data_IF_544134046197
#
_entry.id   IF_544134046197
#
_cell.length_a   1.000
_cell.length_b   1.000
_cell.length_c   1.000
_cell.angle_alpha   90.00
_cell.angle_beta   90.00
_cell.angle_gamma   90.00
#
_symmetry.space_group_name_H-M   'P 1'
#
loop_
_entity.id
_entity.type
_entity.pdbx_description
1 polymer ?
#
# COMPACT_ATOMS: atom_id res chain seq x y z
N UNK A 1 -13.20 6.90 7.95
CA UNK A 1 -13.43 5.82 7.80
C UNK A 1 -13.66 4.40 8.51
N UNK A 2 -14.87 4.17 8.92
CA UNK A 2 -15.36 3.21 10.11
C UNK A 2 -15.74 1.98 9.23
N UNK A 3 -16.40 1.83 7.77
CA UNK A 3 -16.90 0.26 7.41
C UNK A 3 -14.85 -0.21 7.41
N UNK A 4 -14.23 0.69 6.29
CA UNK A 4 -13.00 -0.48 6.05
C UNK A 4 -12.27 -1.11 6.99
N UNK A 5 -12.83 -0.87 8.46
CA UNK A 5 -12.00 -1.56 9.38
C UNK A 5 -12.88 -2.94 9.26
N UNK A 6 -13.44 -3.36 8.58
CA UNK A 6 -13.93 -4.84 8.61
C UNK A 6 -13.34 -5.52 7.25
N UNK A 7 -12.29 -4.79 6.59
CA UNK A 7 -11.40 -5.13 5.05
C UNK A 7 -10.17 -5.07 5.53
N UNK A 8 -9.44 -6.01 4.75
CA UNK A 8 -7.83 -5.32 4.34
C UNK A 8 -8.29 -5.22 2.82
N UNK A 9 -7.46 -3.97 3.28
CA UNK A 9 -7.01 -2.90 1.75
C UNK A 9 -5.92 -3.32 1.62
N UNK A 10 -5.53 -4.29 -0.22
CA UNK A 10 -4.59 -4.51 -0.49
C UNK A 10 -3.76 -3.33 -1.21
N UNK A 11 -2.69 -2.74 -1.39
CA UNK A 11 -2.27 -1.80 -2.22
C UNK A 11 -1.59 -2.52 -3.46
N UNK A 12 -2.84 -2.22 -4.57
CA UNK A 12 -1.85 -3.13 -5.69
C UNK A 12 -0.39 -2.44 -6.26
N UNK A 13 0.75 -3.34 -6.44
CA UNK A 13 1.62 -3.15 -7.61
C UNK A 13 1.35 -3.23 -9.01
N UNK A 14 0.77 -2.28 -9.81
CA UNK A 14 -0.01 -1.90 -11.00
C UNK A 14 1.72 -2.15 -11.81
N UNK A 15 1.41 -2.76 -12.93
CA UNK A 15 3.20 -2.89 -13.88
C UNK A 15 4.09 -3.38 -12.57
N UNK A 16 4.37 -3.90 -11.48
CA UNK A 16 5.47 -4.16 -10.56
C UNK A 16 5.57 -5.50 -10.37
N UNK A 17 4.89 -6.40 -10.62
CA UNK A 17 4.28 -7.92 -10.72
C UNK A 17 3.21 -7.98 -12.04
N UNK A 18 3.98 -8.87 -12.82
CA UNK A 18 3.36 -9.82 -14.28
C UNK A 18 2.31 -10.57 -13.92
N UNK A 19 2.58 -11.33 -12.40
CA UNK A 19 1.61 -11.78 -11.83
C UNK A 19 0.25 -11.44 -11.45
N UNK A 20 0.61 -10.36 -10.69
CA UNK A 20 -0.92 -9.39 -9.96
C UNK A 20 -1.34 -9.02 -11.32
N UNK A 21 -0.27 -8.60 -12.30
CA UNK A 21 -0.88 -7.73 -13.61
C UNK A 21 -2.16 -8.30 -14.18
N UNK A 22 -2.22 -10.05 -14.55
CA UNK A 22 -2.92 -10.69 -14.66
C UNK A 22 -4.13 -10.96 -13.81
N UNK A 23 -3.78 -10.83 -12.20
CA UNK A 23 -5.25 -10.59 -11.80
C UNK A 23 -5.66 -9.60 -11.80
N UNK A 24 -5.23 -8.35 -12.06
CA UNK A 24 -6.11 -7.10 -12.23
C UNK A 24 -6.63 -6.65 -13.46
N UNK A 25 -6.16 -7.40 -14.38
CA UNK A 25 -6.53 -7.62 -15.60
C UNK A 25 -8.15 -8.30 -15.42
N UNK A 26 -8.37 -9.52 -14.92
CA UNK A 26 -9.33 -10.58 -14.41
C UNK A 26 -10.72 -9.46 -13.83
N UNK A 27 -10.11 -8.58 -12.94
CA UNK A 27 -11.25 -7.82 -12.25
C UNK A 27 -11.27 -6.19 -12.95
N UNK A 28 -10.50 -5.77 -13.68
CA UNK A 28 -11.00 -4.78 -14.11
C UNK A 28 -10.24 -4.31 -15.61
N UNK A 29 -10.33 -4.28 -16.92
CA UNK A 29 -10.19 -3.35 -17.91
C UNK A 29 -11.12 -3.15 -18.34
N UNK A 30 -10.47 -1.45 -18.96
CA UNK A 30 -11.29 0.05 -19.11
C UNK A 30 -11.33 -0.31 -20.96
N UNK A 31 -11.94 0.67 -21.34
CA UNK A 31 -12.48 0.84 -22.78
C UNK A 31 -11.79 0.23 -23.74
N UNK A 32 -10.18 0.05 -23.45
CA UNK A 32 -9.09 0.00 -24.28
C UNK A 32 -9.03 -1.12 -24.50
N UNK A 33 -9.57 -2.60 -22.80
CA UNK A 33 -9.05 -3.47 -23.11
C UNK A 33 -8.04 -3.77 -22.34
N UNK A 34 -7.34 -2.72 -22.22
CA UNK A 34 -5.88 -3.04 -21.40
C UNK A 34 -5.86 -2.94 -19.47
N UNK A 35 -4.79 -3.29 -19.41
CA UNK A 35 -4.86 -2.91 -17.97
C UNK A 35 -4.69 -1.20 -17.78
N UNK A 36 -4.94 -0.94 -16.97
CA UNK A 36 -5.55 0.43 -16.22
C UNK A 36 -4.57 0.39 -14.90
N UNK A 37 -4.04 1.89 -14.72
CA UNK A 37 -3.15 1.86 -13.87
C UNK A 37 -3.86 1.85 -12.42
N UNK A 38 -5.15 2.38 -12.31
CA UNK A 38 -5.59 1.84 -11.16
C UNK A 38 -7.10 0.96 -11.00
N UNK A 39 -7.24 -0.16 -9.88
CA UNK A 39 -8.48 -0.63 -10.24
C UNK A 39 -8.83 -0.55 -8.69
N UNK A 40 -10.13 -0.71 -8.50
CA UNK A 40 -11.34 -0.80 -7.16
C UNK A 40 -12.15 -1.98 -7.53
N UNK A 41 -12.03 -2.36 -6.41
CA UNK A 41 -12.92 -3.76 -6.49
C UNK A 41 -12.99 -4.12 -5.02
N UNK A 42 -14.16 -4.74 -4.41
CA UNK A 42 -14.52 -5.10 -3.00
C UNK A 42 -14.45 -6.83 -3.78
N UNK A 43 -13.74 -7.96 -2.71
CA UNK A 43 -13.84 -9.08 -3.10
C UNK A 43 -14.26 -10.00 -1.95
N UNK A 44 -14.67 -11.33 -2.13
CA UNK A 44 -14.56 -12.50 -0.78
C UNK A 44 -13.53 -12.33 -0.21
N UNK A 45 -13.35 -12.98 0.96
CA UNK A 45 -11.82 -13.30 1.82
C UNK A 45 -11.08 -13.99 0.85
N UNK A 46 -12.01 -14.69 0.20
CA UNK A 46 -11.04 -15.71 -0.47
C UNK A 46 -10.07 -14.78 -1.82
N UNK A 47 -10.53 -13.66 -2.11
CA UNK A 47 -9.98 -13.13 -3.21
C UNK A 47 -10.55 -12.97 -4.14
N UNK A 48 -11.43 -14.30 -4.47
CA UNK A 48 -11.61 -14.86 -6.00
C UNK A 48 -12.86 -14.18 -6.17
N UNK A 49 -14.05 -13.63 -5.49
CA UNK A 49 -15.23 -13.10 -5.98
C UNK A 49 -15.26 -11.84 -6.23
N UNK A 50 -15.61 -11.05 -6.81
CA UNK A 50 -15.89 -9.70 -6.92
C UNK A 50 -17.30 -9.12 -6.32
N UNK A 51 -17.46 -8.47 -5.28
CA UNK A 51 -18.81 -7.91 -4.58
C UNK A 51 -19.11 -6.23 -5.03
N UNK A 52 -19.89 -6.33 -5.84
CA UNK A 52 -20.42 -5.14 -6.41
C UNK A 52 -20.15 -4.92 -7.53
N UNK A 53 -19.58 -3.29 -7.69
CA UNK A 53 -19.03 -2.98 -9.27
C UNK A 53 -17.46 -2.62 -9.07
N UNK A 54 -16.49 -3.66 -9.85
CA UNK A 54 -15.56 -3.27 -9.96
C UNK A 54 -15.05 -1.88 -11.18
N UNK A 55 -13.98 -0.83 -10.93
CA UNK A 55 -13.71 0.13 -11.62
C UNK A 55 -12.69 1.17 -11.39
N UNK A 56 -12.02 1.88 -12.11
CA UNK A 56 -10.57 2.79 -11.91
C UNK A 56 -10.43 2.94 -10.43
N UNK A 57 -11.48 3.71 -10.14
CA UNK A 57 -11.83 4.07 -8.84
C UNK A 57 -13.28 3.97 -8.09
N UNK A 58 -13.23 4.10 -6.35
CA UNK A 58 -14.11 4.12 -6.04
C UNK A 58 -15.54 5.30 -6.47
N UNK A 59 -15.00 6.09 -6.99
CA UNK A 59 -15.87 7.17 -7.23
C UNK A 59 -16.40 6.85 -8.51
N UNK A 60 -15.89 5.90 -9.30
CA UNK A 60 -16.53 5.53 -10.26
C UNK A 60 -17.60 3.79 -10.39
N UNK A 61 -17.33 3.37 -9.07
CA UNK A 61 -17.82 2.59 -8.78
C UNK A 61 -19.46 2.98 -7.71
N UNK A 62 -19.38 4.00 -7.35
CA UNK A 62 -20.13 4.45 -6.34
C UNK A 62 -20.24 6.06 -6.46
N UNK A 63 -21.35 6.56 -6.17
CA UNK A 63 -21.74 8.14 -6.04
C UNK A 63 -21.08 8.94 -5.50
N UNK A 64 -21.12 8.04 -4.07
CA UNK A 64 -19.79 8.95 -3.00
C UNK A 64 -19.93 8.04 -1.83
N UNK A 65 -19.24 8.44 -0.51
CA UNK A 65 -18.48 7.77 0.21
C UNK A 65 -19.61 6.94 1.15
N UNK A 66 -20.89 7.70 1.22
CA UNK A 66 -21.98 7.11 1.89
C UNK A 66 -21.91 5.83 1.45
N UNK A 67 -22.26 5.88 0.14
CA UNK A 67 -23.01 4.82 -0.74
C UNK A 67 -21.89 3.45 -0.95
N UNK A 68 -20.88 4.17 -0.96
CA UNK A 68 -19.68 2.74 -1.08
C UNK A 68 -19.74 2.34 0.99
N UNK A 69 -19.80 2.89 1.79
CA UNK A 69 -19.52 2.93 3.15
C UNK A 69 -20.55 1.61 3.58
N UNK A 70 -22.02 1.96 2.92
CA UNK A 70 -23.43 0.65 3.32
C UNK A 70 -22.97 -0.49 2.42
N UNK A 71 -22.19 -0.32 1.31
CA UNK A 71 -22.15 -1.37 0.73
C UNK A 71 -21.26 -2.32 1.21
N UNK A 72 -20.06 -1.47 1.53
CA UNK A 72 -19.05 -2.12 2.35
C UNK A 72 -19.70 -2.82 4.00
N UNK A 73 -20.60 -2.37 4.31
CA UNK A 73 -21.12 -2.57 5.14
C UNK A 73 -22.16 -3.94 5.34
N UNK A 74 -22.69 -3.77 4.22
CA UNK A 74 -23.68 -4.81 3.83
C UNK A 74 -22.58 -6.20 3.31
N UNK A 75 -21.84 -6.20 2.00
CA UNK A 75 -21.28 -7.31 2.20
C UNK A 75 -20.51 -7.80 2.53
N UNK A 76 -19.53 -7.01 3.63
CA UNK A 76 -18.93 -8.08 4.99
C UNK A 76 -19.87 -8.20 5.89
N UNK A 77 -20.99 -8.61 5.95
CA UNK A 77 -22.52 -9.39 7.24
C UNK A 77 -21.83 -10.46 6.93
N UNK A 78 -22.19 -11.42 5.69
CA UNK A 78 -22.01 -12.90 5.96
C UNK A 78 -20.74 -13.28 6.64
N UNK A 79 -19.42 -12.21 6.58
CA UNK A 79 -17.92 -13.06 7.07
C UNK A 79 -17.92 -12.15 8.16
N UNK A 80 -18.84 -11.81 8.91
CA UNK A 80 -18.21 -11.25 10.04
C UNK A 80 -18.12 -12.74 11.42
N UNK A 81 -17.69 -13.25 10.74
CA UNK A 81 -16.79 -14.36 11.95
C UNK A 81 -15.90 -14.50 12.74
N UNK A 82 -16.31 -14.81 13.85
CA UNK A 82 -15.07 -14.38 15.19
C UNK A 82 -13.64 -14.54 15.12
N UNK A 83 -12.55 -14.01 14.98
CA UNK A 83 -11.15 -13.93 14.60
C UNK A 83 -10.45 -13.98 13.49
N UNK A 84 -9.88 -13.02 13.53
CA UNK A 84 -9.10 -12.88 12.17
C UNK A 84 -7.66 -13.71 12.88
N UNK A 85 -7.83 -14.75 11.84
CA UNK A 85 -6.45 -15.27 11.78
C UNK A 85 -5.04 -14.94 11.99
N UNK A 86 -4.25 -15.58 12.24
CA UNK A 86 -3.00 -14.87 12.20
C UNK A 86 -2.10 -13.99 11.05
N UNK A 87 -2.39 -12.80 11.44
CA UNK A 87 -2.21 -11.86 10.46
C UNK A 87 -0.52 -12.12 9.74
N UNK A 88 0.09 -12.17 9.09
CA UNK A 88 1.47 -11.55 8.71
C UNK A 88 1.99 -9.39 8.48
N UNK A 89 3.03 -9.84 8.37
CA UNK A 89 3.20 -8.63 8.59
C UNK A 89 2.87 -7.93 6.79
N UNK A 90 2.16 -7.14 6.78
CA UNK A 90 1.47 -6.19 5.54
C UNK A 90 2.85 -5.70 4.97
N UNK A 91 4.00 -6.54 4.39
CA UNK A 91 5.00 -6.16 2.98
C UNK A 91 5.12 -5.98 2.03
N UNK A 92 5.84 -5.18 1.55
CA UNK A 92 6.15 -5.30 -0.21
C UNK A 92 6.74 -5.85 -0.62
N UNK A 93 6.61 -6.62 -1.64
CA UNK A 93 7.91 -7.24 -2.79
C UNK A 93 9.17 -6.91 -2.51
N UNK A 94 10.12 -5.75 -2.55
CA UNK A 94 11.07 -5.68 -2.39
C UNK A 94 11.46 -4.26 -2.13
N UNK A 95 12.31 -3.89 -2.12
CA UNK A 95 12.95 -2.56 -1.51
C UNK A 95 12.94 -1.19 -2.02
N UNK A 96 12.79 -1.42 -3.46
CA UNK A 96 12.96 -0.46 -4.69
C UNK A 96 11.45 -0.19 -4.74
N UNK A 97 10.71 -0.74 -5.10
CA UNK A 97 8.97 -0.54 -4.67
C UNK A 97 8.94 0.33 -3.41
N UNK A 98 9.08 -0.78 -2.49
CA UNK A 98 8.77 -0.20 -0.95
C UNK A 98 8.90 1.74 -0.73
N UNK A 99 10.13 1.54 -1.10
CA UNK A 99 10.46 3.39 -1.26
C UNK A 99 9.93 4.06 -1.94
N UNK A 100 9.61 3.40 -3.36
CA UNK A 100 8.48 4.57 -4.18
C UNK A 100 6.92 4.54 -3.44
N UNK A 101 6.73 3.44 -2.89
CA UNK A 101 5.66 3.70 -2.47
C UNK A 101 5.39 4.10 -1.34
N UNK A 102 6.34 4.28 -0.20
CA UNK A 102 6.31 4.79 1.25
C UNK A 102 6.53 6.20 0.62
N UNK A 103 7.42 6.98 -0.35
CA UNK A 103 7.61 7.92 -0.66
C UNK A 103 6.09 8.56 -1.63
N UNK A 104 5.11 7.58 -2.03
CA UNK A 104 4.09 8.28 -2.64
C UNK A 104 2.99 8.18 -1.54
N UNK A 105 2.99 7.74 -0.62
CA UNK A 105 1.96 7.88 0.62
C UNK A 105 2.67 9.09 1.87
N UNK A 106 3.77 9.43 1.40
CA UNK A 106 4.53 10.42 2.48
C UNK A 106 4.60 9.14 4.03
N UNK A 107 4.83 7.94 3.76
CA UNK A 107 5.14 7.34 4.95
C UNK A 107 6.61 6.89 5.11
N UNK A 108 7.01 6.44 6.23
CA UNK A 108 8.30 6.00 6.32
C UNK A 108 8.32 4.34 5.96
N UNK A 109 9.52 3.99 5.91
CA UNK A 109 9.26 2.92 5.57
C UNK A 109 10.20 2.02 6.91
N UNK A 110 10.44 0.59 7.40
CA UNK A 110 10.59 -0.17 8.21
C UNK A 110 11.25 -1.51 7.09
N UNK A 111 12.66 -0.98 6.31
CA UNK A 111 13.36 -2.83 6.94
C UNK A 111 13.69 -3.78 7.78
N UNK A 112 13.28 -5.16 7.48
CA UNK A 112 12.79 -5.89 8.10
C UNK A 112 13.66 -7.34 8.11
N UNK A 113 14.88 -6.94 9.15
CA UNK A 113 16.20 -7.53 8.90
C UNK A 113 16.17 -8.98 9.34
N UNK A 114 15.24 -9.69 10.03
CA UNK A 114 14.83 -11.03 10.14
C UNK A 114 13.60 -11.50 10.77
N UNK A 115 13.52 -12.82 10.72
CA UNK A 115 12.07 -13.11 10.68
C UNK A 115 11.43 -12.96 11.81
N UNK A 116 12.23 -13.15 13.04
CA UNK A 116 12.00 -12.66 14.33
C UNK A 116 11.59 -11.09 14.76
N UNK A 117 12.16 -10.40 13.73
CA UNK A 117 11.39 -9.12 13.73
C UNK A 117 9.94 -9.15 12.86
N UNK A 118 10.09 -9.71 11.61
CA UNK A 118 8.67 -9.85 10.96
C UNK A 118 7.69 -10.25 12.03
N UNK A 119 7.96 -11.57 12.67
CA UNK A 119 6.62 -11.66 13.80
C UNK A 119 6.26 -10.45 14.84
N UNK A 120 7.46 -9.99 15.65
CA UNK A 120 7.41 -9.47 16.35
C UNK A 120 6.66 -7.89 15.87
N UNK A 121 7.36 -7.92 14.53
CA UNK A 121 6.15 -6.22 13.85
C UNK A 121 4.87 -6.21 13.69
N UNK A 122 4.77 -7.93 13.27
CA UNK A 122 3.39 -8.24 12.69
C UNK A 122 2.00 -8.44 14.05
N UNK A 123 2.60 -8.75 15.34
CA UNK A 123 1.59 -8.16 16.16
C UNK A 123 1.41 -7.06 16.69
N UNK A 124 2.11 -6.34 16.45
CA UNK A 124 2.50 -4.53 16.93
C UNK A 124 1.18 -4.24 15.80
N UNK A 125 1.34 -3.96 14.20
CA UNK A 125 1.15 -3.48 13.61
C UNK A 125 -0.43 -3.30 13.27
N UNK A 126 -1.26 -4.69 13.83
CA UNK A 126 -2.45 -4.67 13.60
C UNK A 126 -3.32 -3.46 14.66
N UNK A 127 -2.61 -3.22 15.51
CA UNK A 127 -3.29 -2.28 16.60
C UNK A 127 -3.46 -0.96 16.25
N UNK A 128 -4.70 -0.29 16.67
CA UNK A 128 -5.49 1.00 16.23
C UNK A 128 -4.33 2.07 15.59
N UNK A 129 -3.36 2.14 16.38
CA UNK A 129 -2.19 3.56 16.67
C UNK A 129 -1.28 3.34 15.87
N UNK A 130 -1.27 1.88 15.06
CA UNK A 130 -0.04 1.67 14.15
C UNK A 130 -0.56 1.33 12.78
N UNK A 131 -2.12 0.77 12.58
CA UNK A 131 -2.48 0.58 10.96
C UNK A 131 -2.34 1.80 9.82
N UNK A 132 -1.42 1.10 9.11
CA UNK A 132 -1.16 1.97 7.73
C UNK A 132 -0.24 3.09 8.09
N UNK A 133 0.50 2.90 9.55
CA UNK A 133 1.58 4.36 9.47
C UNK A 133 2.87 3.78 9.07
N UNK A 134 3.16 2.89 8.71
CA UNK A 134 4.36 2.54 7.39
C UNK A 134 4.41 1.43 6.60
N UNK A 135 5.47 1.83 5.81
CA UNK A 135 5.49 0.45 4.81
C UNK A 135 6.44 -0.34 5.48
N UNK A 136 6.74 -1.95 4.82
CA UNK A 136 7.15 -2.84 5.64
C UNK A 136 7.68 -3.50 4.05
N UNK A 137 9.06 -3.66 4.46
CA UNK A 137 9.91 -4.84 3.05
C UNK A 137 10.90 -5.70 3.90
N UNK A 138 11.08 -6.57 3.60
CA UNK A 138 12.07 -7.62 4.12
C UNK A 138 13.03 -7.32 3.28
N UNK A 139 14.43 -7.31 4.30
CA UNK A 139 15.84 -7.45 3.68
C UNK A 139 16.96 -7.40 4.28
N UNK A 140 17.96 -7.51 4.05
CA UNK A 140 19.33 -7.92 4.70
C UNK A 140 19.66 -6.89 5.41
N UNK A 141 19.32 -6.64 6.45
CA UNK A 141 19.85 -6.02 7.85
C UNK A 141 20.65 -6.22 8.98
N UNK A 142 21.98 -6.02 8.93
CA UNK A 142 22.52 -6.25 9.98
C UNK A 142 22.02 -5.69 11.31
N UNK A 143 21.33 -4.96 11.39
CA UNK A 143 21.08 -4.06 12.38
C UNK A 143 19.32 -4.58 12.69
N UNK A 144 18.54 -5.67 12.53
CA UNK A 144 17.31 -5.97 12.70
C UNK A 144 16.19 -4.94 11.74
N UNK A 145 15.46 -4.66 12.83
CA UNK A 145 14.08 -3.60 11.81
C UNK A 145 14.85 -2.30 11.96
N UNK A 146 14.66 -1.64 10.57
CA UNK A 146 15.01 -0.40 10.34
C UNK A 146 14.33 0.94 9.99
N UNK A 147 14.43 2.23 10.47
CA UNK A 147 13.15 3.46 9.59
C UNK A 147 14.44 3.42 8.66
N UNK A 148 13.66 3.73 7.54
CA UNK A 148 13.94 4.66 6.33
C UNK A 148 13.50 5.97 5.75
N UNK A 149 13.68 6.74 5.84
CA UNK A 149 12.70 7.78 5.43
C UNK A 149 13.25 7.97 3.74
N UNK A 150 12.21 7.40 2.85
CA UNK A 150 12.21 7.55 1.30
C UNK A 150 12.55 9.30 0.84
N UNK A 151 13.26 9.20 -0.09
CA UNK A 151 13.95 10.61 -1.22
C UNK A 151 12.24 11.29 -1.54
N UNK A 152 11.79 12.75 -2.16
CA UNK A 152 10.83 12.80 -2.66
C UNK A 152 10.11 12.08 -3.76
N UNK A 153 10.75 11.31 -4.61
CA UNK A 153 10.44 10.63 -5.21
C UNK A 153 10.72 9.06 -5.12
N UNK A 154 11.10 8.46 -4.19
CA UNK A 154 10.88 7.45 -3.64
C UNK A 154 12.24 6.08 -4.52
N UNK A 155 13.47 7.28 -5.02
CA UNK A 155 14.44 6.40 -5.64
C UNK A 155 15.48 6.22 -4.73
N UNK A 156 15.51 6.61 -3.79
CA UNK A 156 16.60 6.70 -2.90
C UNK A 156 16.03 6.67 -1.16
N UNK A 157 16.70 6.13 -0.28
CA UNK A 157 16.17 6.57 1.18
C UNK A 157 17.33 6.68 1.95
N UNK A 158 16.64 7.57 2.90
CA UNK A 158 18.20 7.44 3.94
C UNK A 158 17.70 6.95 5.44
N UNK A 159 18.74 5.72 5.50
CA UNK A 159 18.53 5.10 7.23
C UNK A 159 18.61 6.18 7.84
N UNK A 160 17.38 6.33 8.96
CA UNK A 160 17.65 7.10 10.46
C UNK A 160 17.83 6.77 11.50
N UNK A 161 16.90 5.38 11.78
CA UNK A 161 17.18 5.27 13.13
C UNK A 161 16.94 3.08 12.89
N UNK A 162 17.77 2.52 13.95
CA UNK A 162 17.42 1.35 14.52
C UNK A 162 16.39 0.90 15.56
N UNK A 163 15.47 0.46 15.06
CA UNK A 163 14.38 -0.04 16.26
C UNK A 163 15.10 -0.69 17.81
N UNK A 164 14.76 -0.14 18.46
CA UNK A 164 14.86 -0.85 19.99
C UNK A 164 14.36 -2.13 19.69
N UNK A 165 14.87 -3.44 20.54
CA UNK A 165 14.53 -4.33 20.34
C UNK A 165 13.23 -4.92 21.50
N UNK A 166 13.13 -3.78 22.30
CA UNK A 166 11.99 -3.88 23.32
C UNK A 166 10.95 -2.54 22.85
N UNK A 167 11.10 -2.16 21.30
CA UNK A 167 10.27 -1.12 21.23
C UNK A 167 8.55 -1.45 21.64
N UNK A 168 7.77 -0.86 21.94
CA UNK A 168 6.54 -1.05 22.44
C UNK A 168 5.62 -0.67 21.26
N UNK A 169 4.27 -0.60 21.20
CA UNK A 169 3.16 0.13 19.85
C UNK A 169 3.07 1.36 19.91
N UNK A 170 2.84 1.89 21.05
CA UNK A 170 3.07 3.27 21.41
C UNK A 170 4.43 4.33 21.10
N UNK A 171 5.36 3.69 21.64
CA UNK A 171 6.94 4.58 21.24
C UNK A 171 7.09 4.25 19.67
N UNK A 172 6.19 3.45 18.85
CA UNK A 172 6.85 2.79 17.48
C UNK A 172 5.64 3.60 16.68
N UNK A 173 4.24 3.77 17.35
CA UNK A 173 3.69 4.65 16.89
C UNK A 173 3.98 6.19 16.74
N UNK A 174 4.44 7.12 18.03
CA UNK A 174 5.32 8.49 17.73
C UNK A 174 5.95 8.71 16.98
N UNK A 175 6.90 7.21 16.97
CA UNK A 175 8.21 7.14 15.86
C UNK A 175 7.58 7.54 14.72
N UNK A 176 6.87 6.72 14.01
CA UNK A 176 6.49 7.21 12.84
C UNK A 176 5.11 8.21 12.47
N UNK A 177 4.99 8.83 13.65
CA UNK A 177 3.80 10.19 13.14
C UNK A 177 5.12 11.13 13.28
N UNK A 178 6.66 11.26 13.68
CA UNK A 178 7.37 12.26 13.44
C UNK A 178 8.03 12.07 12.22
N UNK A 179 7.86 11.31 11.25
CA UNK A 179 8.06 10.77 10.17
C UNK A 179 7.40 10.74 9.17
N UNK A 180 5.81 10.87 9.39
CA UNK A 180 5.28 11.31 7.69
C UNK A 180 5.09 12.56 7.17
N UNK A 181 5.21 12.23 5.72
CA UNK A 181 5.05 13.70 5.00
C UNK A 181 4.12 14.30 5.09
N UNK A 182 3.75 15.03 5.11
CA UNK A 182 2.28 16.16 4.96
C UNK A 182 1.95 15.96 3.44
N UNK A 183 0.35 16.45 3.30
CA UNK A 183 -0.34 16.61 2.23
C UNK A 183 0.75 16.80 1.00
N UNK A 184 0.44 15.81 -0.40
CA UNK A 184 1.38 16.29 -1.45
C UNK A 184 0.51 16.57 -2.48
N UNK A 185 0.76 17.18 -3.34
CA UNK A 185 0.31 17.97 -4.41
C UNK A 185 0.90 16.90 -5.82
N UNK A 186 0.07 16.07 -6.27
CA UNK A 186 0.12 14.99 -7.64
C UNK A 186 0.82 16.29 -8.93
N UNK A 187 0.41 17.30 -8.98
CA UNK A 187 1.11 17.81 -10.35
C UNK A 187 1.94 18.74 -9.72
N UNK A 188 2.18 19.27 -8.71
CA UNK A 188 3.36 19.70 -8.23
C UNK A 188 4.60 18.78 -8.53
N UNK A 189 4.13 17.38 -7.91
CA UNK A 189 5.46 16.49 -7.76
C UNK A 189 5.64 16.28 -9.38
N UNK A 190 4.58 15.53 -9.95
CA UNK A 190 4.91 15.16 -11.56
C UNK A 190 5.87 16.27 -12.03
N UNK A 191 5.61 17.81 -11.50
CA UNK A 191 6.17 18.65 -12.90
C UNK A 191 7.85 18.79 -12.28
N UNK A 192 7.92 18.39 -10.81
CA UNK A 192 9.33 18.92 -10.08
C UNK A 192 10.10 17.98 -10.68
N UNK A 193 9.35 16.43 -10.45
CA UNK A 193 10.02 15.09 -11.41
C UNK A 193 10.49 15.36 -12.74
N UNK A 194 9.79 15.86 -13.67
CA UNK A 194 10.11 16.30 -14.83
C UNK A 194 11.18 16.98 -14.97
N UNK A 195 11.06 18.45 -14.50
CA UNK A 195 12.29 19.11 -14.42
C UNK A 195 13.70 18.63 -13.98
N UNK A 196 13.60 17.86 -12.97
CA UNK A 196 14.53 17.43 -12.55
C UNK A 196 15.01 16.04 -13.01
N UNK A 197 14.43 15.92 -14.62
CA UNK A 197 14.86 14.18 -15.14
C UNK A 197 14.84 12.66 -14.88
N UNK A 198 13.55 13.11 -13.38
CA UNK A 198 13.16 11.81 -13.11
C UNK A 198 12.46 10.90 -13.50
N UNK A 199 12.94 9.59 -13.30
CA UNK A 199 12.14 8.60 -14.64
C UNK A 199 12.01 7.38 -13.30
N UNK A 200 10.55 6.88 -13.01
CA UNK A 200 10.57 5.75 -12.69
C UNK A 200 10.01 4.63 -13.66
N UNK A 201 11.05 3.30 -13.84
CA UNK A 201 11.30 2.48 -14.50
C UNK A 201 10.03 1.41 -14.45
N UNK A 202 8.98 1.02 -14.11
CA UNK A 202 8.52 -0.32 -13.90
C UNK A 202 8.91 -1.53 -14.98
N UNK A 203 8.55 -2.55 -13.92
CA UNK A 203 8.71 -4.20 -14.55
C UNK A 203 8.36 -4.63 -15.81
N UNK A 204 7.19 -4.12 -15.58
CA UNK A 204 6.35 -4.34 -16.99
C UNK A 204 6.39 -3.14 -17.38
N UNK A 205 5.97 -3.30 -19.11
CA UNK A 205 5.59 -2.28 -20.14
C UNK A 205 3.71 -1.43 -19.60
N UNK A 206 3.81 0.13 -19.20
CA UNK A 206 2.30 0.77 -19.10
C UNK A 206 1.90 0.45 -20.03
N UNK A 207 0.75 -0.19 -20.07
CA UNK A 207 -0.24 -0.06 -20.76
C UNK A 207 -1.59 0.84 -20.79
N UNK A 208 -2.06 1.36 -19.92
CA UNK A 208 -2.71 2.39 -19.44
C UNK A 208 -2.48 3.52 -20.48
N UNK A 209 -3.32 3.72 -21.10
CA UNK A 209 -3.92 5.20 -22.16
C UNK A 209 -4.03 6.45 -21.81
N UNK A 210 -3.95 6.47 -20.21
CA UNK A 210 -4.09 8.06 -19.64
C UNK A 210 -2.91 8.03 -19.08
N UNK A 211 -2.14 7.02 -18.88
CA UNK A 211 -0.57 7.34 -18.29
C UNK A 211 0.02 8.25 -18.92
N UNK A 212 0.99 9.60 -17.92
CA UNK A 212 1.51 10.67 -19.00
C UNK A 212 2.32 10.27 -20.02
N UNK A 213 2.38 10.62 -21.19
CA UNK A 213 3.06 10.84 -22.33
C UNK A 213 4.53 10.53 -20.88
N UNK A 214 5.03 9.68 -21.38
CA UNK A 214 6.57 10.03 -21.02
C UNK A 214 7.81 10.50 -22.28
#
# INVERSE_FOLDING_TARGET
MKASRKWVCARLATYENAAEAKVLERIFVGRSGQLENTVFAMLTPDGKTILGRADRSPRFAYRDAAELAAAMDYYAQPYLQKGWGERGLPKVQDYRLALNIAACDGLPLILVGSDAWEERLARLVWQKSLLGQAIFVRGSSRHGATLILPDQFGLSGKMLYRLPQDIKADQLAELLANYQSGPKNARSHIREGIQQGVNWETRIPVTDPHSPRR
#
